data_IF_661067350047
#
_entry.id   IF_661067350047
#
_cell.length_a   1.000
_cell.length_b   1.000
_cell.length_c   1.000
_cell.angle_alpha   90.00
_cell.angle_beta   90.00
_cell.angle_gamma   90.00
#
_symmetry.space_group_name_H-M   'P 1'
#
loop_
_entity.id
_entity.type
_entity.pdbx_description
1 polymer ?
#
# COMPACT_ATOMS: atom_id res chain seq x y z
N UNK A 1 -12.54 30.03 -35.78
CA UNK A 1 -12.27 29.71 -35.10
C UNK A 1 -11.93 27.52 -34.96
N UNK A 2 -10.40 27.92 -35.09
CA UNK A 2 -9.75 26.67 -35.16
C UNK A 2 -8.52 26.52 -34.27
N UNK A 3 -8.29 27.78 -33.29
CA UNK A 3 -7.31 27.70 -32.78
C UNK A 3 -7.47 27.52 -30.80
N UNK A 4 -9.16 27.53 -30.38
CA UNK A 4 -9.40 26.84 -29.19
C UNK A 4 -9.17 25.20 -29.15
N UNK A 5 -9.71 24.41 -30.08
CA UNK A 5 -9.50 22.81 -30.11
C UNK A 5 -7.74 22.79 -29.36
N UNK A 6 -7.03 23.32 -30.17
CA UNK A 6 -5.52 22.90 -29.74
C UNK A 6 -5.16 23.27 -28.03
N UNK A 7 -5.52 24.83 -27.76
CA UNK A 7 -5.08 24.91 -26.34
C UNK A 7 -5.90 24.48 -25.44
N UNK A 8 -6.96 23.45 -25.32
CA UNK A 8 -7.87 22.37 -24.82
C UNK A 8 -7.04 21.55 -24.69
N UNK A 9 -6.41 20.77 -25.83
CA UNK A 9 -5.42 19.67 -25.45
C UNK A 9 -4.29 19.36 -25.12
N UNK A 10 -3.78 20.46 -25.12
CA UNK A 10 -2.05 20.93 -24.23
C UNK A 10 -2.80 20.75 -22.84
N UNK A 11 -3.71 21.68 -22.14
CA UNK A 11 -4.42 21.95 -20.77
C UNK A 11 -4.50 20.53 -20.42
N UNK A 12 -5.10 19.83 -20.92
CA UNK A 12 -5.47 18.06 -20.62
C UNK A 12 -4.00 17.26 -20.93
N UNK A 13 -2.90 17.30 -21.95
CA UNK A 13 -2.19 16.55 -21.28
C UNK A 13 -1.12 17.20 -20.33
N UNK A 14 -1.36 18.26 -19.76
CA UNK A 14 -0.62 18.96 -18.67
C UNK A 14 -1.28 18.85 -17.44
N UNK A 15 -2.05 18.54 -17.20
CA UNK A 15 -2.98 18.22 -16.12
C UNK A 15 -2.53 16.62 -15.65
N UNK A 16 -2.34 15.88 -17.02
CA UNK A 16 -1.89 14.56 -16.74
C UNK A 16 -0.38 14.20 -16.35
N UNK A 17 0.43 14.96 -16.77
CA UNK A 17 1.60 15.06 -16.07
C UNK A 17 1.50 15.69 -14.37
N UNK A 18 0.92 16.47 -13.80
CA UNK A 18 0.81 16.97 -12.78
C UNK A 18 0.25 15.76 -11.45
N UNK A 19 0.17 14.92 -12.14
CA UNK A 19 -0.06 14.10 -10.59
C UNK A 19 0.90 13.44 -9.66
N UNK A 20 0.60 14.30 -8.43
CA UNK A 20 1.80 14.33 -7.34
C UNK A 20 1.72 13.00 -6.90
N UNK A 21 3.37 12.14 -7.33
CA UNK A 21 3.16 10.95 -7.16
C UNK A 21 3.50 11.11 -5.42
N UNK A 22 3.25 10.26 -5.10
CA UNK A 22 3.39 10.09 -3.34
C UNK A 22 3.10 8.49 -2.42
N UNK A 23 3.62 7.76 -2.28
CA UNK A 23 3.38 6.74 -1.38
C UNK A 23 3.67 6.62 -0.13
N UNK A 24 2.72 6.24 0.87
CA UNK A 24 3.03 6.09 1.85
C UNK A 24 3.52 4.39 2.90
N UNK A 25 4.58 4.25 2.96
CA UNK A 25 4.88 2.83 3.65
C UNK A 25 4.74 2.80 5.18
N UNK A 26 4.15 1.46 5.43
CA UNK A 26 4.12 1.43 6.64
C UNK A 26 4.80 0.30 7.64
N UNK A 27 5.18 0.27 8.91
CA UNK A 27 6.42 -1.15 8.83
C UNK A 27 5.92 -1.37 10.78
N UNK A 28 5.72 -2.22 11.36
CA UNK A 28 5.96 -2.31 12.41
C UNK A 28 6.97 -2.88 12.72
N UNK A 29 7.53 -2.61 13.48
CA UNK A 29 9.17 -2.60 14.47
C UNK A 29 8.78 -2.20 15.37
N UNK A 30 9.51 -3.46 16.40
CA UNK A 30 8.99 -3.64 18.07
C UNK A 30 10.82 -3.11 18.51
N UNK A 31 11.66 -3.45 17.94
CA UNK A 31 13.34 -2.77 18.24
C UNK A 31 13.52 -2.04 16.92
N UNK A 32 14.99 -0.63 17.10
CA UNK A 32 15.06 0.05 15.65
C UNK A 32 14.70 0.74 15.20
N UNK A 33 15.25 1.43 14.38
CA UNK A 33 14.50 2.25 13.28
C UNK A 33 14.44 1.89 11.81
N UNK A 34 13.62 1.53 11.70
CA UNK A 34 12.87 0.84 10.17
C UNK A 34 13.60 2.06 8.99
N UNK A 35 14.25 1.71 8.04
CA UNK A 35 13.93 1.96 6.74
C UNK A 35 13.31 1.32 5.29
N UNK A 36 12.98 2.26 4.47
CA UNK A 36 12.24 1.52 2.87
C UNK A 36 13.22 1.47 2.21
N UNK A 37 13.46 0.53 1.30
CA UNK A 37 14.27 1.01 0.35
C UNK A 37 13.39 1.29 -0.82
N UNK A 38 13.16 2.03 -1.72
CA UNK A 38 12.48 2.28 -2.71
C UNK A 38 13.49 2.80 -4.39
N UNK A 39 12.98 2.20 -4.86
CA UNK A 39 13.98 2.96 -6.55
C UNK A 39 15.75 2.60 -6.25
N UNK A 40 16.13 2.29 -4.87
CA UNK A 40 17.65 2.30 -5.05
C UNK A 40 17.68 3.21 -4.53
N UNK A 41 17.17 3.76 -3.11
CA UNK A 41 17.02 4.78 -2.45
C UNK A 41 16.38 4.64 -1.38
N UNK A 42 17.13 4.70 0.14
CA UNK A 42 17.11 4.66 1.56
C UNK A 42 16.43 5.77 1.87
N UNK A 43 14.94 5.43 2.47
CA UNK A 43 14.50 6.44 3.49
C UNK A 43 14.10 5.93 4.77
N UNK A 44 15.19 7.01 6.02
CA UNK A 44 14.75 6.33 7.17
C UNK A 44 12.91 6.87 7.65
N UNK A 45 12.61 6.13 8.19
CA UNK A 45 10.74 5.84 9.12
C UNK A 45 11.00 6.72 10.09
N UNK A 46 9.84 7.32 10.35
CA UNK A 46 9.43 7.74 11.60
C UNK A 46 8.46 7.40 12.30
N UNK A 47 8.51 7.50 13.57
CA UNK A 47 7.46 6.87 14.41
C UNK A 47 5.88 7.26 14.07
N UNK A 48 5.42 7.14 13.97
CA UNK A 48 3.49 7.56 13.60
C UNK A 48 2.41 7.19 14.93
N UNK A 49 2.37 5.73 15.28
CA UNK A 49 2.24 5.07 16.77
C UNK A 49 3.17 4.23 16.93
N UNK A 50 3.55 4.14 17.94
CA UNK A 50 5.03 2.85 18.29
C UNK A 50 3.62 1.75 18.27
N UNK A 51 4.31 0.69 17.92
CA UNK A 51 5.03 0.41 17.06
C UNK A 51 5.38 0.39 15.65
N UNK A 52 4.19 1.22 15.40
CA UNK A 52 4.04 2.00 13.92
C UNK A 52 5.07 2.51 13.45
N UNK A 53 5.91 2.13 12.37
CA UNK A 53 6.72 3.37 11.49
C UNK A 53 6.27 3.36 10.31
N UNK A 54 6.12 5.38 9.77
CA UNK A 54 5.77 5.55 8.64
C UNK A 54 6.87 6.62 7.86
N UNK A 55 6.74 6.17 6.72
CA UNK A 55 7.49 7.56 5.96
C UNK A 55 7.01 7.67 4.77
N UNK A 56 6.27 8.93 4.20
CA UNK A 56 5.54 9.15 2.56
C UNK A 56 6.93 9.56 1.83
N UNK A 57 7.22 8.85 1.18
CA UNK A 57 8.12 9.08 -0.04
C UNK A 57 7.22 10.00 -1.38
N UNK A 58 7.84 11.01 -1.95
CA UNK A 58 7.52 12.01 -2.80
C UNK A 58 7.95 11.51 -4.00
N UNK A 59 7.40 11.88 -5.39
CA UNK A 59 8.20 11.36 -6.74
C UNK A 59 7.78 9.78 -6.48
N UNK A 60 6.93 8.93 -6.07
CA UNK A 60 7.00 7.50 -6.45
C UNK A 60 5.66 7.70 -6.64
N UNK A 61 5.37 6.62 -7.67
CA UNK A 61 4.02 6.12 -8.44
C UNK A 61 4.00 4.57 -8.30
N UNK A 62 2.66 4.51 -7.62
CA UNK A 62 2.25 2.95 -7.36
C UNK A 62 2.20 2.59 -9.03
N UNK A 63 2.03 1.25 -9.68
CA UNK A 63 2.72 0.07 -8.74
C UNK A 63 4.12 0.33 -8.41
N UNK A 64 4.80 -0.02 -7.29
CA UNK A 64 5.94 0.21 -6.49
C UNK A 64 6.97 -0.73 -6.04
N UNK A 65 7.97 -1.62 -6.46
CA UNK A 65 8.81 -2.59 -5.45
C UNK A 65 9.92 -1.38 -4.48
N UNK A 66 9.53 -2.51 -3.35
CA UNK A 66 10.06 -1.97 -2.09
C UNK A 66 10.58 -3.24 -1.55
N UNK A 67 11.52 -2.63 -0.44
CA UNK A 67 11.98 -3.74 0.58
C UNK A 67 11.82 -3.26 2.02
N UNK A 68 12.07 -3.37 3.36
CA UNK A 68 12.06 -2.53 4.63
C UNK A 68 13.99 -3.21 5.05
N UNK A 69 14.34 -2.45 5.44
CA UNK A 69 15.75 -2.69 6.72
C UNK A 69 15.56 -1.94 7.90
N UNK A 70 15.85 -3.18 8.81
CA UNK A 70 16.06 -2.68 10.61
C UNK A 70 17.24 -2.79 10.85
N UNK A 71 18.06 -1.71 11.64
CA UNK A 71 19.74 -1.94 12.00
C UNK A 71 20.38 -2.28 10.89
N UNK A 72 20.97 -3.64 11.45
CA UNK A 72 21.58 -4.81 10.34
C UNK A 72 21.00 -5.33 9.16
N UNK A 73 19.89 -5.50 9.79
CA UNK A 73 18.74 -6.88 8.34
C UNK A 73 18.38 -6.46 7.79
N UNK A 74 18.30 -7.01 6.27
CA UNK A 74 17.51 -6.43 5.58
C UNK A 74 16.38 -7.50 4.79
N UNK A 75 15.41 -6.91 4.57
CA UNK A 75 14.31 -8.36 3.86
C UNK A 75 14.97 -8.49 2.32
N UNK A 76 14.71 -10.35 2.43
CA UNK A 76 15.53 -10.93 1.20
C UNK A 76 14.45 -11.49 0.43
N UNK A 77 13.74 -10.39 0.47
CA UNK A 77 12.07 -10.17 -0.44
C UNK A 77 12.23 -9.01 -1.13
N UNK A 78 11.27 -8.95 -2.35
CA UNK A 78 10.78 -7.60 -2.51
C UNK A 78 9.17 -7.51 -2.75
N UNK A 79 8.42 -6.73 -1.63
CA UNK A 79 7.21 -6.56 -1.57
C UNK A 79 6.93 -5.31 -3.18
N UNK A 80 5.69 -5.57 -3.31
CA UNK A 80 5.11 -4.62 -4.43
C UNK A 80 4.01 -4.13 -3.79
N UNK A 81 3.82 -2.58 -4.05
CA UNK A 81 2.84 -1.83 -3.06
C UNK A 81 1.98 -1.36 -4.45
N UNK A 82 0.73 -1.81 -4.94
CA UNK A 82 0.06 -1.52 -5.78
C UNK A 82 -0.93 -0.52 -5.60
N UNK A 83 -0.71 0.43 -4.83
CA UNK A 83 -1.51 2.09 -3.90
C UNK A 83 -0.78 2.91 -3.12
N UNK A 84 -1.18 4.09 -3.04
CA UNK A 84 -0.39 4.93 -2.26
C UNK A 84 -0.38 4.92 -1.03
N UNK A 85 -0.38 3.81 -0.66
CA UNK A 85 -0.23 3.87 0.77
C UNK A 85 -0.25 1.91 1.28
N UNK A 86 0.54 1.57 1.94
CA UNK A 86 0.89 0.10 2.46
C UNK A 86 0.02 0.12 3.41
N UNK A 87 -0.78 -1.14 3.35
CA UNK A 87 -0.86 -1.84 5.34
C UNK A 87 0.31 -1.57 6.25
N UNK A 88 -0.31 -2.15 7.63
CA UNK A 88 0.82 -2.37 8.59
C UNK A 88 1.57 -3.46 8.11
N UNK A 89 2.79 -3.52 7.40
CA UNK A 89 3.51 -4.76 7.32
C UNK A 89 4.44 -4.89 8.53
N UNK A 90 4.48 -6.63 8.74
CA UNK A 90 5.64 -6.66 9.52
C UNK A 90 6.97 -7.34 8.73
N UNK A 91 7.65 -6.55 9.25
CA UNK A 91 9.54 -6.67 8.74
C UNK A 91 9.35 -8.40 8.96
N UNK A 92 10.51 -8.46 7.81
CA UNK A 92 10.86 -9.88 7.62
C UNK A 92 9.01 -10.89 7.58
N UNK A 93 8.03 -10.83 6.89
CA UNK A 93 7.08 -11.61 6.88
C UNK A 93 6.58 -11.11 5.53
N UNK A 94 6.71 -12.26 4.26
CA UNK A 94 6.67 -11.84 2.72
C UNK A 94 5.00 -11.70 2.77
N UNK A 95 4.39 -12.37 3.93
CA UNK A 95 2.40 -12.67 4.03
C UNK A 95 2.24 -11.78 5.36
N UNK A 96 1.51 -10.90 4.89
CA UNK A 96 1.03 -9.74 6.14
C UNK A 96 -0.49 -9.49 6.15
N UNK A 97 -0.86 -10.45 4.91
CA UNK A 97 -2.57 -10.17 4.51
C UNK A 97 -2.55 -11.67 4.12
N UNK A 98 -3.54 -12.76 4.64
CA UNK A 98 -4.04 -13.79 4.61
C UNK A 98 -5.59 -13.82 4.43
N UNK A 99 -6.15 -14.39 3.23
CA UNK A 99 -8.29 -14.55 3.34
C UNK A 99 -7.89 -15.41 3.84
N UNK A 100 -9.08 -15.44 5.26
CA UNK A 100 -8.80 -17.09 5.99
C UNK A 100 -10.41 -17.74 5.12
N UNK A 101 -9.94 -18.81 4.59
CA UNK A 101 -10.65 -19.82 4.23
C UNK A 101 -12.06 -20.07 4.52
N UNK A 102 -12.82 -20.02 3.82
CA UNK A 102 -14.63 -20.28 4.42
C UNK A 102 -14.61 -22.06 4.51
N UNK A 103 -15.15 -22.15 5.37
CA UNK A 103 -15.73 -23.47 6.19
C UNK A 103 -16.63 -23.30 4.99
N UNK A 104 -16.92 -24.93 4.62
CA UNK A 104 -18.41 -25.31 3.89
C UNK A 104 -19.32 -25.41 4.59
N UNK A 105 -20.59 -24.82 4.33
CA UNK A 105 -21.67 -24.63 5.06
C UNK A 105 -22.21 -25.75 5.29
N UNK A 106 -22.75 -26.38 5.96
CA UNK A 106 -23.41 -27.61 6.37
C UNK A 106 -24.98 -27.47 5.74
N UNK A 107 -25.51 -26.30 5.49
CA UNK A 107 -26.54 -25.83 5.07
C UNK A 107 -26.86 -24.51 3.73
N UNK A 108 -27.72 -24.89 3.23
CA UNK A 108 -28.02 -23.64 2.33
C UNK A 108 -28.36 -22.62 3.01
N UNK A 109 -28.11 -21.52 2.73
CA UNK A 109 -28.57 -20.08 3.03
C UNK A 109 -29.68 -19.88 2.69
N UNK A 110 -31.11 -19.85 3.31
CA UNK A 110 -32.31 -19.53 3.22
C UNK A 110 -32.61 -18.23 2.41
N UNK A 111 -33.20 -18.03 1.64
CA UNK A 111 -33.24 -16.62 0.48
C UNK A 111 -34.03 -15.58 1.47
N UNK A 112 -34.36 -15.52 2.44
CA UNK A 112 -35.36 -14.92 3.50
C UNK A 112 -34.47 -14.45 4.59
N UNK A 113 -33.01 -14.86 4.55
CA UNK A 113 -32.43 -15.39 5.91
C UNK A 113 -31.46 -13.39 5.80
N UNK A 114 -31.97 -12.60 6.15
CA UNK A 114 -31.10 -11.41 6.52
C UNK A 114 -29.67 -11.54 7.22
N UNK A 115 -28.99 -11.60 6.81
CA UNK A 115 -27.67 -11.78 7.13
C UNK A 115 -26.89 -10.44 8.20
N UNK A 116 -26.16 -10.48 9.00
CA UNK A 116 -26.07 -9.46 10.38
C UNK A 116 -24.96 -8.74 9.50
N UNK A 117 -24.32 -7.56 10.32
CA UNK A 117 -23.03 -7.01 9.88
C UNK A 117 -21.63 -7.42 10.18
N UNK A 118 -22.08 -8.75 11.26
CA UNK A 118 -21.10 -9.12 11.61
C UNK A 118 -20.85 -10.66 10.66
N UNK A 119 -21.58 -10.90 9.87
CA UNK A 119 -21.85 -11.98 8.84
C UNK A 119 -20.50 -12.30 8.31
N UNK A 120 -19.78 -13.37 8.72
CA UNK A 120 -18.37 -13.92 8.34
C UNK A 120 -18.53 -14.52 6.92
N UNK A 121 -19.60 -14.99 6.05
CA UNK A 121 -19.44 -15.72 4.72
C UNK A 121 -20.08 -14.82 4.01
N UNK A 122 -18.83 -13.86 2.79
CA UNK A 122 -19.34 -14.13 1.75
C UNK A 122 -19.13 -14.64 0.56
#
# INVERSE_FOLDING_TARGET
MKCFKFVTAILLAANALLVHSKVTFKVIAVSGTPSVVVNKKKYTMKVEEYPIYSVTVDEVNAPVEYHYVLGSEEEKFTRKAESDTTLNDFFNRSITVKKHPLLPMAYEVLPTLKKSKLYDGN
#
